data_IF_456964842281
#
_entry.id   IF_456964842281
#
_cell.length_a   1.000
_cell.length_b   1.000
_cell.length_c   1.000
_cell.angle_alpha   90.00
_cell.angle_beta   90.00
_cell.angle_gamma   90.00
#
_symmetry.space_group_name_H-M   'P 1'
#
loop_
_entity.id
_entity.type
_entity.pdbx_description
1 polymer ?
#
# COMPACT_ATOMS: atom_id res chain seq x y z
N UNK A 1 -37.99 -3.10 -30.63
CA UNK A 1 -36.73 -3.86 -30.46
C UNK A 1 -35.73 -3.90 -31.66
N UNK A 2 -36.31 -4.06 -32.34
CA UNK A 2 -35.28 -4.03 -33.61
C UNK A 2 -34.02 -3.03 -34.17
N UNK A 3 -34.26 -2.04 -33.73
CA UNK A 3 -33.07 -1.03 -33.99
C UNK A 3 -32.38 -0.76 -33.07
N UNK A 4 -32.44 -1.24 -31.90
CA UNK A 4 -31.47 -1.04 -30.40
C UNK A 4 -30.31 -2.30 -31.13
N UNK A 5 -30.80 -3.07 -31.66
CA UNK A 5 -29.90 -4.84 -31.94
C UNK A 5 -28.94 -4.30 -33.50
N UNK A 6 -29.13 -3.72 -34.23
CA UNK A 6 -28.92 -3.43 -35.53
C UNK A 6 -27.50 -2.00 -35.05
N UNK A 7 -27.90 -1.02 -33.88
CA UNK A 7 -26.68 -0.26 -33.30
C UNK A 7 -25.79 -0.69 -32.70
N UNK A 8 -25.98 -1.69 -31.96
CA UNK A 8 -24.86 -2.98 -30.92
C UNK A 8 -23.93 -3.81 -31.84
N UNK A 9 -24.64 -4.22 -33.06
CA UNK A 9 -23.93 -4.76 -33.91
C UNK A 9 -23.28 -3.90 -34.94
N UNK A 10 -22.82 -3.43 -34.90
CA UNK A 10 -22.74 -1.99 -35.96
C UNK A 10 -20.58 -1.59 -34.82
N UNK A 11 -21.19 -1.32 -33.60
CA UNK A 11 -19.68 -1.21 -32.76
C UNK A 11 -19.17 -2.58 -32.01
N UNK A 12 -19.36 -3.62 -32.08
CA UNK A 12 -18.87 -5.02 -31.89
C UNK A 12 -18.38 -5.89 -33.23
N UNK A 13 -17.71 -4.76 -33.94
CA UNK A 13 -16.83 -5.77 -34.74
C UNK A 13 -15.66 -6.26 -34.01
N UNK A 14 -15.89 -6.91 -33.44
CA UNK A 14 -14.24 -7.26 -32.55
C UNK A 14 -14.52 -9.26 -33.03
N UNK A 15 -13.27 -9.71 -33.85
CA UNK A 15 -14.09 -11.08 -34.78
C UNK A 15 -13.50 -11.81 -33.32
N UNK A 16 -14.37 -13.01 -33.59
CA UNK A 16 -14.16 -13.86 -32.94
C UNK A 16 -12.69 -14.82 -32.23
N UNK A 17 -11.24 -14.30 -33.17
CA UNK A 17 -10.47 -14.73 -33.13
C UNK A 17 -9.50 -13.88 -31.74
N UNK A 18 -10.28 -12.54 -31.75
CA UNK A 18 -9.45 -11.84 -30.76
C UNK A 18 -10.14 -11.91 -29.19
N UNK A 19 -11.42 -12.54 -28.85
CA UNK A 19 -11.87 -13.21 -28.14
C UNK A 19 -11.23 -14.64 -27.59
N UNK A 20 -10.87 -15.66 -28.78
CA UNK A 20 -10.28 -16.52 -28.71
C UNK A 20 -8.97 -16.28 -27.96
N UNK A 21 -8.43 -15.53 -28.42
CA UNK A 21 -6.66 -15.30 -28.41
C UNK A 21 -6.49 -14.81 -27.06
N UNK A 22 -7.53 -13.64 -26.76
CA UNK A 22 -7.13 -13.09 -25.41
C UNK A 22 -7.58 -14.48 -24.18
N UNK A 23 -8.51 -15.29 -24.21
CA UNK A 23 -8.77 -16.20 -23.62
C UNK A 23 -7.44 -17.31 -23.34
N UNK A 24 -7.52 -17.26 -24.56
CA UNK A 24 -6.01 -18.30 -24.78
C UNK A 24 -4.45 -18.09 -24.30
N UNK A 25 -4.39 -16.75 -24.58
CA UNK A 25 -2.75 -15.88 -24.32
C UNK A 25 -3.15 -15.83 -22.16
N UNK A 26 -4.84 -15.39 -21.94
CA UNK A 26 -4.65 -15.74 -20.16
C UNK A 26 -4.19 -17.35 -19.83
N UNK A 27 -4.75 -18.41 -20.64
CA UNK A 27 -5.00 -19.62 -19.87
C UNK A 27 -3.56 -20.07 -20.19
N UNK A 28 -2.63 -19.42 -21.39
CA UNK A 28 -1.31 -19.93 -21.70
C UNK A 28 -0.37 -19.53 -20.30
N UNK A 29 -0.35 -18.57 -20.08
CA UNK A 29 -0.16 -17.78 -19.01
C UNK A 29 -0.21 -18.00 -17.83
N UNK A 30 -1.46 -18.79 -17.28
CA UNK A 30 -1.69 -18.74 -16.45
C UNK A 30 -0.83 -20.81 -16.10
N UNK A 31 -0.96 -21.63 -17.27
CA UNK A 31 -0.55 -22.72 -17.41
C UNK A 31 0.81 -22.76 -17.42
N UNK A 32 1.46 -21.30 -18.06
CA UNK A 32 3.01 -21.26 -17.59
C UNK A 32 3.61 -21.03 -16.33
N UNK A 33 2.88 -20.15 -15.78
CA UNK A 33 2.88 -19.87 -14.31
C UNK A 33 2.33 -20.75 -13.47
N UNK A 34 1.79 -21.92 -13.67
CA UNK A 34 1.09 -23.21 -12.89
C UNK A 34 2.34 -24.10 -12.82
N UNK A 35 2.99 -24.57 -14.54
CA UNK A 35 3.82 -25.22 -14.74
C UNK A 35 5.30 -24.61 -13.74
N UNK A 36 6.10 -23.57 -14.24
CA UNK A 36 7.02 -22.84 -13.65
C UNK A 36 6.76 -23.31 -12.13
N UNK A 37 5.46 -22.47 -11.43
CA UNK A 37 5.37 -23.16 -9.67
C UNK A 37 5.63 -24.51 -9.44
N UNK A 38 5.34 -25.59 -10.21
CA UNK A 38 5.64 -27.10 -9.87
C UNK A 38 6.89 -27.84 -10.86
N UNK A 39 8.10 -26.73 -11.30
CA UNK A 39 8.99 -26.75 -11.72
C UNK A 39 10.85 -26.35 -11.29
N UNK A 40 10.29 -26.00 -9.97
CA UNK A 40 11.64 -25.07 -9.56
C UNK A 40 11.18 -25.24 -8.21
N UNK A 41 12.72 -25.40 -7.88
CA UNK A 41 12.87 -25.04 -5.99
C UNK A 41 13.57 -23.74 -5.68
N UNK A 42 13.11 -23.20 -6.72
CA UNK A 42 13.62 -21.10 -6.64
C UNK A 42 12.74 -20.31 -7.31
N UNK A 43 11.80 -20.42 -7.42
CA UNK A 43 10.31 -19.62 -7.89
C UNK A 43 9.64 -19.32 -5.94
N UNK A 44 9.36 -17.81 -6.34
CA UNK A 44 8.26 -17.50 -5.19
C UNK A 44 7.15 -18.23 -4.84
N UNK A 45 6.74 -18.82 -3.59
CA UNK A 45 5.89 -19.39 -3.54
C UNK A 45 4.89 -18.70 -2.73
N UNK A 46 4.49 -17.59 -2.61
CA UNK A 46 3.65 -15.54 -3.06
C UNK A 46 2.98 -15.95 -4.14
N UNK A 47 1.71 -14.91 -4.21
CA UNK A 47 0.99 -14.20 -5.28
C UNK A 47 1.46 -13.12 -5.45
N UNK A 48 2.71 -12.55 -4.67
CA UNK A 48 2.97 -11.17 -4.23
C UNK A 48 3.56 -10.66 -5.91
N UNK A 49 3.39 -9.18 -6.13
CA UNK A 49 4.60 -8.89 -7.31
C UNK A 49 5.75 -9.15 -7.24
N UNK A 50 6.01 -9.21 -8.62
CA UNK A 50 7.66 -9.71 -8.99
C UNK A 50 8.85 -7.91 -8.83
N UNK A 51 9.42 -7.76 -8.00
CA UNK A 51 10.08 -6.58 -8.06
C UNK A 51 11.41 -6.78 -8.55
N UNK A 52 12.08 -5.84 -9.38
CA UNK A 52 13.62 -6.01 -9.77
C UNK A 52 14.17 -6.80 -9.24
N UNK A 53 14.20 -6.59 -7.93
CA UNK A 53 15.25 -7.47 -6.99
C UNK A 53 14.66 -8.76 -7.40
N UNK A 54 13.76 -9.16 -7.04
CA UNK A 54 13.25 -10.62 -7.20
C UNK A 54 13.61 -11.06 -8.36
N UNK A 55 13.50 -10.36 -9.77
CA UNK A 55 13.42 -10.79 -10.74
C UNK A 55 15.68 -11.12 -11.41
N UNK A 56 15.98 -10.06 -10.31
CA UNK A 56 17.82 -10.77 -10.49
C UNK A 56 18.13 -11.46 -9.90
N UNK A 57 17.26 -12.08 -8.79
CA UNK A 57 17.60 -13.61 -7.90
C UNK A 57 16.92 -14.56 -8.93
N UNK A 58 15.86 -14.46 -9.59
CA UNK A 58 15.57 -15.90 -10.56
C UNK A 58 16.25 -16.02 -11.53
N UNK A 59 17.23 -14.99 -12.07
CA UNK A 59 17.94 -14.87 -13.25
C UNK A 59 19.16 -15.35 -13.03
N UNK A 60 19.92 -14.73 -11.58
CA UNK A 60 20.95 -15.32 -11.37
C UNK A 60 21.27 -16.47 -10.67
N UNK A 61 19.71 -17.17 -10.34
CA UNK A 61 19.93 -18.30 -9.34
C UNK A 61 21.02 -18.79 -8.49
N UNK A 62 21.36 -17.71 -8.00
CA UNK A 62 21.96 -17.56 -6.99
C UNK A 62 21.32 -17.88 -5.08
N UNK A 63 22.56 -18.64 -4.53
CA UNK A 63 21.34 -19.19 -3.41
C UNK A 63 21.79 -17.82 -2.41
N UNK A 64 21.18 -17.76 -1.51
CA UNK A 64 20.75 -16.31 -0.91
C UNK A 64 19.97 -17.12 0.07
N UNK A 65 20.59 -16.59 1.76
CA UNK A 65 19.75 -16.66 2.58
C UNK A 65 18.22 -15.79 2.70
N UNK A 66 18.31 -14.21 1.95
CA UNK A 66 17.28 -13.73 1.50
C UNK A 66 16.99 -13.65 0.45
N UNK A 67 15.88 -13.73 0.17
CA UNK A 67 15.10 -13.66 -0.80
C UNK A 67 16.15 -12.23 -1.99
N UNK A 68 15.13 -11.49 -1.22
CA UNK A 68 14.93 -9.36 -1.60
C UNK A 68 15.97 -8.94 -0.14
N UNK A 69 17.33 -9.00 -0.24
CA UNK A 69 17.99 -8.43 0.76
C UNK A 69 18.13 -6.86 0.93
N UNK A 70 17.93 -6.08 -0.52
CA UNK A 70 17.27 -4.00 -0.34
C UNK A 70 15.74 -4.33 0.32
N UNK A 71 15.38 -5.03 -0.34
CA UNK A 71 13.78 -4.76 -0.07
C UNK A 71 13.57 -5.46 1.55
N UNK A 72 14.50 -6.59 2.41
CA UNK A 72 14.23 -6.70 3.37
C UNK A 72 14.65 -6.06 4.86
N UNK A 73 16.25 -5.43 4.28
CA UNK A 73 16.45 -4.41 5.22
C UNK A 73 16.16 -3.24 5.07
N UNK A 74 15.90 -2.83 4.03
CA UNK A 74 14.95 -1.13 3.92
C UNK A 74 13.68 -1.28 4.80
N UNK A 75 12.92 -2.70 4.79
CA UNK A 75 11.95 -2.75 5.97
C UNK A 75 12.20 -2.52 7.38
N UNK A 76 13.23 -2.81 7.56
CA UNK A 76 14.24 -2.44 9.47
C UNK A 76 13.80 -0.95 9.89
N UNK A 77 13.99 0.06 9.17
CA UNK A 77 13.22 1.20 8.89
C UNK A 77 11.94 1.44 9.75
N UNK A 78 11.06 0.68 9.62
CA UNK A 78 9.59 1.00 10.16
C UNK A 78 9.78 0.41 12.04
N UNK A 79 10.68 -0.29 12.31
CA UNK A 79 10.87 -0.71 13.45
C UNK A 79 11.23 0.02 14.31
N UNK A 80 12.45 1.56 13.86
CA UNK A 80 12.01 2.90 15.53
C UNK A 80 10.77 3.48 14.98
N UNK A 81 10.21 3.20 14.11
CA UNK A 81 8.68 3.66 14.29
C UNK A 81 8.13 3.52 14.99
N UNK A 82 8.18 1.90 15.17
CA UNK A 82 7.18 0.76 16.21
C UNK A 82 7.68 1.08 17.45
N UNK A 83 8.99 1.20 17.64
CA UNK A 83 9.83 1.51 19.19
C UNK A 83 9.07 2.64 19.80
N UNK A 84 9.65 3.97 19.00
CA UNK A 84 9.47 5.45 19.72
C UNK A 84 7.78 5.15 19.83
N UNK A 85 7.09 5.15 18.90
CA UNK A 85 5.42 5.37 19.35
C UNK A 85 4.77 4.49 20.23
N UNK A 86 5.73 3.27 20.51
CA UNK A 86 5.46 2.18 21.66
C UNK A 86 5.55 2.33 22.45
N UNK A 87 7.00 2.64 22.91
CA UNK A 87 7.41 3.40 24.09
C UNK A 87 6.17 4.26 24.48
N UNK A 88 6.34 5.66 23.58
CA UNK A 88 5.64 6.98 24.12
C UNK A 88 4.06 6.07 24.57
N UNK A 89 3.71 5.14 23.40
CA UNK A 89 2.20 4.47 24.27
C UNK A 89 2.17 3.62 25.34
N UNK A 90 3.23 3.58 25.72
CA UNK A 90 3.82 2.66 27.33
C UNK A 90 3.79 3.81 28.32
N UNK A 91 4.02 4.50 27.90
CA UNK A 91 4.42 6.09 29.28
C UNK A 91 3.27 6.93 28.92
N UNK A 92 2.30 7.00 27.69
CA UNK A 92 1.34 7.89 28.19
C UNK A 92 0.14 7.51 29.65
N UNK A 93 0.10 8.64 29.77
CA UNK A 93 -1.22 8.63 31.18
C UNK A 93 -2.34 7.53 30.54
N UNK A 94 -3.26 8.20 29.65
CA UNK A 94 -4.13 7.88 29.16
C UNK A 94 -3.87 7.57 27.56
N UNK A 95 -3.74 6.39 26.98
CA UNK A 95 -3.67 5.32 25.92
C UNK A 95 -4.59 5.99 24.90
N UNK A 96 -4.12 6.96 24.05
CA UNK A 96 -4.45 7.20 22.41
C UNK A 96 -5.45 5.84 22.22
N UNK A 97 -6.81 6.00 21.38
CA UNK A 97 -7.36 4.64 21.36
C UNK A 97 -6.89 4.48 19.54
N UNK A 98 -6.63 5.68 19.12
CA UNK A 98 -6.12 5.39 17.64
C UNK A 98 -4.60 4.57 17.76
N UNK A 99 -3.85 4.49 18.45
CA UNK A 99 -2.71 3.77 18.40
C UNK A 99 -2.67 2.36 19.18
N UNK A 100 -3.46 2.21 19.90
CA UNK A 100 -4.15 1.05 20.68
C UNK A 100 -4.26 0.02 19.45
N UNK A 101 -5.03 0.63 18.23
CA UNK A 101 -5.57 0.21 16.96
C UNK A 101 -4.35 -0.10 16.10
N UNK A 102 -3.73 0.96 16.03
CA UNK A 102 -3.14 1.06 14.95
C UNK A 102 -1.58 0.37 15.21
N UNK A 103 -0.56 0.22 16.25
CA UNK A 103 0.31 -0.14 16.62
C UNK A 103 0.17 -1.75 16.21
N UNK A 104 -0.47 -2.28 16.52
CA UNK A 104 -0.25 -3.94 16.51
C UNK A 104 -0.54 -4.01 15.04
N UNK A 105 -0.83 -3.59 14.31
CA UNK A 105 -1.05 -3.49 12.62
C UNK A 105 -0.38 -2.89 12.05
N UNK A 106 1.00 -1.52 12.41
CA UNK A 106 2.32 -1.78 11.97
C UNK A 106 3.21 -2.90 12.36
N UNK A 107 3.16 -3.20 13.24
CA UNK A 107 4.32 -4.36 13.72
C UNK A 107 3.82 -5.77 13.15
N UNK A 108 2.48 -5.73 12.89
CA UNK A 108 2.05 -6.83 11.36
C UNK A 108 2.79 -6.53 10.52
N UNK A 109 2.36 -5.35 10.07
CA UNK A 109 3.18 -4.75 8.76
C UNK A 109 4.36 -4.93 8.54
N UNK A 110 5.08 -4.64 9.83
CA UNK A 110 6.75 -4.62 9.66
C UNK A 110 7.22 -6.06 9.57
N UNK A 111 6.42 -7.07 10.39
CA UNK A 111 6.69 -8.43 10.46
C UNK A 111 6.51 -9.27 9.14
N UNK A 112 5.35 -8.77 8.25
CA UNK A 112 4.58 -8.86 7.54
C UNK A 112 5.96 -9.08 6.32
N UNK A 113 6.37 -7.61 5.93
CA UNK A 113 7.16 -6.72 5.24
C UNK A 113 8.80 -7.75 5.37
N UNK A 114 9.16 -7.66 6.02
CA UNK A 114 10.64 -8.46 6.60
C UNK A 114 10.37 -10.00 6.28
N UNK A 115 9.54 -10.72 6.47
CA UNK A 115 9.13 -12.06 5.94
C UNK A 115 8.91 -12.40 4.77
N UNK A 116 7.99 -11.76 3.84
CA UNK A 116 7.97 -11.27 2.82
C UNK A 116 9.05 -11.27 2.52
N UNK A 117 9.61 -9.89 1.70
CA UNK A 117 11.01 -10.21 0.98
C UNK A 117 11.73 -10.49 1.36
N UNK A 118 12.06 -11.39 2.80
CA UNK A 118 12.93 -11.88 3.14
C UNK A 118 12.61 -13.27 2.86
N UNK A 119 11.67 -14.09 2.84
CA UNK A 119 11.74 -15.56 2.58
C UNK A 119 10.94 -15.62 0.92
N UNK A 120 10.12 -14.95 0.76
CA UNK A 120 9.25 -14.83 -0.84
C UNK A 120 8.78 -16.72 -0.94
N UNK A 121 7.97 -16.65 0.06
CA UNK A 121 7.87 -18.27 0.73
C UNK A 121 5.97 -19.07 0.85
N UNK A 122 5.98 -17.64 1.22
CA UNK A 122 3.98 -17.74 1.30
C UNK A 122 2.71 -16.40 1.14
N UNK A 123 1.98 -16.66 1.12
CA UNK A 123 1.24 -15.43 0.68
C UNK A 123 1.01 -14.94 2.21
N UNK A 124 0.45 -15.49 3.35
CA UNK A 124 0.33 -15.13 4.56
C UNK A 124 1.48 -14.18 4.81
N UNK A 125 2.66 -13.95 4.46
CA UNK A 125 3.62 -13.18 4.50
C UNK A 125 3.33 -11.49 3.85
N UNK A 126 2.85 -11.90 2.85
CA UNK A 126 2.39 -10.83 2.12
C UNK A 126 1.12 -10.37 1.88
N UNK A 127 0.34 -10.76 2.89
CA UNK A 127 -0.86 -10.19 3.08
C UNK A 127 -1.17 -9.35 4.05
N UNK A 128 0.38 -10.10 5.10
CA UNK A 128 0.57 -9.48 6.36
C UNK A 128 1.99 -7.75 5.74
N UNK A 129 2.45 -7.86 4.81
CA UNK A 129 2.90 -6.51 4.57
C UNK A 129 1.79 -5.30 4.13
N UNK A 130 1.08 -5.79 3.06
CA UNK A 130 0.19 -4.40 2.83
C UNK A 130 -0.85 -4.39 3.49
N UNK A 131 -1.76 -5.26 3.98
CA UNK A 131 -3.06 -5.16 4.64
C UNK A 131 -2.94 -4.31 5.32
N UNK A 132 -2.25 -4.46 6.42
CA UNK A 132 -1.87 -3.33 7.74
C UNK A 132 -1.84 -1.97 7.23
N UNK A 133 -1.10 -1.80 6.23
CA UNK A 133 -0.81 -0.44 5.31
C UNK A 133 -2.38 -0.05 4.29
N UNK A 134 -3.43 -1.00 4.49
CA UNK A 134 -4.44 -0.58 3.68
C UNK A 134 -5.06 -0.31 5.03
N UNK A 135 -5.69 -0.80 5.85
CA UNK A 135 -6.69 -0.72 7.23
C UNK A 135 -6.13 0.69 8.01
N UNK A 136 -4.69 1.01 8.27
CA UNK A 136 -3.86 1.74 8.90
C UNK A 136 -4.89 3.33 7.81
N UNK A 137 -4.31 3.23 6.79
CA UNK A 137 -4.62 4.42 5.86
C UNK A 137 -6.03 4.48 5.96
N UNK A 138 -7.29 3.76 5.95
CA UNK A 138 -8.60 3.81 6.14
C UNK A 138 -9.27 4.08 7.83
N UNK A 139 -8.62 3.72 8.39
CA UNK A 139 -8.79 4.35 9.88
C UNK A 139 -8.30 5.27 9.94
N UNK A 140 -7.17 6.16 9.30
CA UNK A 140 -6.83 7.14 10.04
C UNK A 140 -7.71 7.98 8.75
N UNK A 141 -8.17 7.78 7.83
CA UNK A 141 -8.79 8.85 7.33
C UNK A 141 -10.28 9.13 7.61
N UNK A 142 -11.01 7.47 8.31
CA UNK A 142 -11.84 7.83 9.22
C UNK A 142 -11.68 9.24 10.21
N UNK A 143 -10.88 8.60 10.85
CA UNK A 143 -10.41 9.31 12.38
C UNK A 143 -10.69 10.72 11.80
N UNK A 144 -9.84 11.63 10.64
CA UNK A 144 -10.08 12.60 10.89
C UNK A 144 -11.50 13.08 10.05
N UNK A 145 -12.61 12.28 9.77
CA UNK A 145 -13.94 12.40 9.53
C UNK A 145 -14.55 12.13 10.78
N UNK A 146 -14.64 11.52 11.39
CA UNK A 146 -14.43 11.22 12.93
C UNK A 146 -14.28 13.28 13.93
N UNK A 147 -13.19 13.05 13.81
CA UNK A 147 -12.89 14.25 14.24
C UNK A 147 -13.43 15.86 14.07
N UNK A 148 -13.76 15.82 12.46
CA UNK A 148 -13.73 16.77 11.52
C UNK A 148 -16.01 17.05 11.93
N UNK A 149 -16.24 16.10 12.98
CA UNK A 149 -17.88 15.77 12.96
C UNK A 149 -18.82 15.53 11.42
N UNK A 150 -17.94 15.76 10.57
CA UNK A 150 -18.25 15.08 8.95
C UNK A 150 -18.41 13.69 8.72
N UNK A 151 -18.82 12.65 9.71
CA UNK A 151 -18.73 11.72 9.66
C UNK A 151 -19.60 10.62 8.35
N UNK A 152 -20.44 11.00 7.84
CA UNK A 152 -21.20 10.83 6.68
C UNK A 152 -21.34 11.40 5.31
N UNK A 153 -20.64 12.77 5.50
CA UNK A 153 -19.68 12.90 4.51
C UNK A 153 -18.48 12.25 4.08
N UNK A 154 -18.52 12.05 5.04
CA UNK A 154 -16.73 11.32 4.71
C UNK A 154 -16.90 9.84 4.80
N UNK A 155 -17.72 9.19 5.12
CA UNK A 155 -17.61 7.51 4.62
C UNK A 155 -18.07 7.62 3.23
N UNK A 156 -19.36 8.13 2.37
CA UNK A 156 -19.51 8.53 1.24
C UNK A 156 -18.39 8.94 0.35
N UNK A 157 -17.29 9.57 0.77
CA UNK A 157 -16.57 10.21 -0.46
C UNK A 157 -15.41 8.83 -0.25
N UNK A 158 -14.75 8.91 1.08
CA UNK A 158 -14.36 7.44 1.09
C UNK A 158 -14.91 6.51 0.18
N UNK A 159 -16.02 5.78 -0.01
CA UNK A 159 -16.70 5.13 -0.55
C UNK A 159 -16.77 5.44 -2.28
N UNK A 160 -17.09 6.75 -2.56
CA UNK A 160 -16.81 7.49 -3.97
C UNK A 160 -15.49 7.09 -4.28
N UNK A 161 -14.41 7.56 -3.57
CA UNK A 161 -13.14 6.93 -3.89
C UNK A 161 -12.92 5.93 -4.04
N UNK A 162 -12.98 5.21 -3.74
CA UNK A 162 -12.60 3.89 -3.81
C UNK A 162 -13.61 2.83 -4.58
N UNK A 163 -14.42 3.45 -5.34
CA UNK A 163 -15.42 2.81 -6.55
C UNK A 163 -15.05 3.61 -7.63
N UNK A 164 -14.33 4.60 -7.63
CA UNK A 164 -13.64 5.72 -8.42
C UNK A 164 -12.69 4.25 -9.02
N UNK A 165 -11.74 4.31 -8.31
CA UNK A 165 -10.79 3.85 -8.30
C UNK A 165 -11.14 1.92 -8.47
N UNK A 166 -12.07 1.45 -8.24
CA UNK A 166 -12.34 -0.10 -8.66
C UNK A 166 -12.93 -0.06 -10.03
N UNK A 167 -13.53 0.58 -10.65
CA UNK A 167 -13.45 1.13 -11.98
C UNK A 167 -12.21 1.66 -12.75
N UNK A 168 -11.55 2.57 -12.47
CA UNK A 168 -10.07 2.57 -13.32
C UNK A 168 -9.42 0.90 -13.32
N UNK A 169 -9.56 0.63 -12.58
CA UNK A 169 -8.92 -0.86 -12.46
C UNK A 169 -9.05 -1.70 -13.07
N UNK A 170 -10.88 -2.06 -12.97
CA UNK A 170 -11.41 -2.57 -14.26
C UNK A 170 -11.10 -2.43 -15.61
N UNK A 171 -10.80 -1.12 -16.06
CA UNK A 171 -9.97 -1.03 -17.44
C UNK A 171 -8.64 -1.13 -17.41
N UNK A 172 -7.84 -1.47 -16.87
CA UNK A 172 -6.49 -1.85 -17.04
C UNK A 172 -6.47 -3.43 -17.37
N UNK A 173 -5.16 -3.61 -18.21
CA UNK A 173 -4.89 -5.06 -17.95
C UNK A 173 -4.47 -5.71 -17.68
N UNK A 174 -4.96 -6.67 -17.04
CA UNK A 174 -4.71 -7.96 -15.86
C UNK A 174 -3.19 -7.87 -16.00
N UNK A 175 -2.42 -7.60 -14.91
CA UNK A 175 -1.29 -7.79 -14.48
C UNK A 175 -0.20 -6.80 -14.92
N UNK A 176 -0.48 -6.02 -14.94
CA UNK A 176 0.41 -4.57 -15.30
C UNK A 176 0.52 -4.07 -14.14
N UNK A 177 2.12 -3.92 -14.44
CA UNK A 177 2.99 -3.49 -13.49
C UNK A 177 2.13 -2.12 -12.67
N UNK A 178 1.73 -1.14 -13.01
CA UNK A 178 0.67 -0.14 -12.83
C UNK A 178 -0.28 -0.33 -11.59
N UNK A 179 -0.79 -1.76 -11.91
CA UNK A 179 -1.76 -1.67 -11.16
C UNK A 179 -1.57 -2.00 -9.48
N UNK A 180 -0.27 -2.59 -9.03
CA UNK A 180 0.02 -2.86 -8.17
C UNK A 180 0.42 -1.40 -7.46
N UNK A 181 1.04 -0.39 -7.86
CA UNK A 181 1.20 1.02 -6.94
C UNK A 181 -0.35 1.53 -6.72
N UNK A 182 -1.43 1.33 -7.96
CA UNK A 182 -2.65 1.88 -7.98
C UNK A 182 -3.43 1.33 -6.91
N UNK A 183 -3.02 0.53 -6.31
CA UNK A 183 -4.14 0.16 -5.22
C UNK A 183 -3.78 1.23 -3.94
N UNK A 184 -2.57 1.84 -3.44
CA UNK A 184 -2.30 2.66 -2.49
C UNK A 184 -2.65 3.91 -2.84
N UNK A 185 -2.85 4.26 -4.19
CA UNK A 185 -3.76 5.84 -4.21
C UNK A 185 -4.54 6.55 -3.77
N UNK A 186 -6.51 5.58 -3.86
CA UNK A 186 -7.50 5.93 -3.63
C UNK A 186 -7.03 5.94 -1.24
N UNK A 187 -6.39 5.15 -1.33
CA UNK A 187 -5.86 4.92 0.84
C UNK A 187 -5.09 6.57 0.77
N UNK A 188 -3.87 7.17 0.03
CA UNK A 188 -3.45 8.09 -0.08
C UNK A 188 -4.76 9.12 -0.12
N UNK A 189 -5.32 9.04 -1.11
CA UNK A 189 -6.32 10.36 -1.58
C UNK A 189 -7.45 10.19 -0.37
N UNK A 190 -7.61 9.19 0.17
CA UNK A 190 -9.00 9.27 1.58
C UNK A 190 -8.40 10.13 2.46
N UNK A 191 -6.81 9.46 2.82
CA UNK A 191 -6.23 10.22 3.65
C UNK A 191 -6.05 11.96 3.54
N UNK A 192 -5.80 12.14 2.48
CA UNK A 192 -4.96 13.65 2.10
C UNK A 192 -7.09 14.75 2.07
N UNK A 193 -7.71 13.81 1.49
CA UNK A 193 -9.18 14.53 1.70
C UNK A 193 -9.53 14.58 2.85
N UNK A 194 -9.62 13.94 3.37
CA UNK A 194 -10.02 13.91 5.14
C UNK A 194 -9.24 15.15 5.85
N UNK A 195 -7.95 14.62 5.80
CA UNK A 195 -7.39 15.61 6.36
C UNK A 195 -7.06 16.70 6.15
N UNK A 196 -7.16 17.62 4.39
CA UNK A 196 -7.76 18.72 4.15
C UNK A 196 -8.81 19.53 4.63
N UNK A 197 -9.98 18.50 5.08
CA UNK A 197 -11.03 19.40 5.35
C UNK A 197 -10.85 19.48 7.41
N UNK A 198 -9.87 18.68 7.76
CA UNK A 198 -9.83 18.78 9.64
C UNK A 198 -8.49 19.43 9.59
N UNK A 199 -8.08 20.43 8.52
CA UNK A 199 -6.84 21.27 8.72
C UNK A 199 -7.04 22.53 9.09
N UNK A 200 -8.22 22.65 9.28
CA UNK A 200 -8.76 24.24 10.09
C UNK A 200 -8.76 24.07 12.04
N UNK A 201 -8.94 22.95 12.77
CA UNK A 201 -8.76 22.34 13.66
C UNK A 201 -7.69 23.06 14.09
N UNK A 202 -7.17 23.80 15.20
CA UNK A 202 -6.11 24.56 15.88
C UNK A 202 -5.35 23.38 15.85
N UNK A 203 -5.22 22.75 16.68
CA UNK A 203 -4.50 21.53 17.05
C UNK A 203 -4.08 20.79 15.89
N UNK A 204 -4.19 20.95 14.38
CA UNK A 204 -3.82 20.05 13.21
C UNK A 204 -2.24 20.81 12.58
N UNK A 205 -1.59 19.85 12.66
CA UNK A 205 -0.15 19.95 12.31
C UNK A 205 0.25 19.75 11.13
N UNK A 206 0.01 20.93 10.23
CA UNK A 206 0.09 21.11 8.74
C UNK A 206 1.66 20.37 8.37
N UNK A 207 2.47 21.73 8.72
CA UNK A 207 4.02 21.08 8.17
C UNK A 207 4.53 19.56 8.55
N UNK A 208 4.18 19.07 9.48
CA UNK A 208 4.47 17.38 9.16
C UNK A 208 3.55 16.83 8.53
N UNK A 209 2.37 16.92 8.29
CA UNK A 209 1.38 16.46 7.43
C UNK A 209 1.56 16.32 6.44
N UNK A 210 2.44 17.40 5.63
CA UNK A 210 2.65 18.49 4.23
C UNK A 210 4.11 17.25 3.90
N UNK A 211 4.95 17.08 4.72
CA UNK A 211 6.46 16.10 5.04
C UNK A 211 5.96 14.86 4.24
N UNK A 212 4.82 14.58 5.34
CA UNK A 212 4.44 13.18 5.19
C UNK A 212 3.88 12.36 3.66
N UNK A 213 2.98 13.47 3.59
CA UNK A 213 2.26 13.29 2.09
C UNK A 213 3.18 13.43 0.98
N UNK A 214 4.52 14.33 0.67
CA UNK A 214 5.75 14.43 -0.06
C UNK A 214 6.30 13.16 -0.22
N UNK A 215 6.32 12.50 0.96
CA UNK A 215 7.14 11.48 1.16
C UNK A 215 6.44 10.00 0.56
N UNK A 216 5.33 10.49 0.91
CA UNK A 216 4.63 8.93 0.36
C UNK A 216 4.42 9.07 -1.01
N UNK A 217 3.84 10.14 -1.81
CA UNK A 217 4.46 10.06 -3.28
C UNK A 217 5.73 10.13 -4.28
N UNK A 218 6.51 10.78 -3.08
CA UNK A 218 8.15 10.14 -3.79
C UNK A 218 8.03 8.42 -3.32
N UNK A 219 7.49 7.86 -1.98
CA UNK A 219 7.61 6.55 -2.09
C UNK A 219 7.00 5.45 -3.15
N UNK A 220 5.20 6.33 -3.72
CA UNK A 220 4.79 5.68 -4.64
C UNK A 220 5.24 6.01 -5.97
N UNK A 221 6.58 6.85 -6.66
CA UNK A 221 6.88 7.03 -7.71
C UNK A 221 7.99 6.00 -7.76
N UNK A 222 8.87 6.05 -6.72
CA UNK A 222 9.90 4.98 -6.57
C UNK A 222 9.27 3.36 -6.70
N UNK A 223 8.45 2.97 -6.19
CA UNK A 223 7.30 2.19 -6.14
C UNK A 223 7.26 1.51 -7.70
N UNK A 224 7.17 2.79 -8.50
CA UNK A 224 6.35 2.28 -9.46
C UNK A 224 7.34 2.43 -11.10
N UNK A 225 8.71 2.98 -10.65
CA UNK A 225 9.45 2.76 -11.44
C UNK A 225 10.56 1.53 -11.59
N UNK A 226 10.31 0.87 -10.27
CA UNK A 226 11.38 -0.38 -9.83
C UNK A 226 11.55 -1.38 -11.17
N UNK A 227 10.80 -1.74 -11.50
CA UNK A 227 10.98 -2.79 -13.04
C UNK A 227 12.13 -2.00 -13.86
N UNK A 228 11.68 -0.49 -14.31
CA UNK A 228 12.12 0.62 -15.22
C UNK A 228 13.38 0.78 -14.61
N UNK A 229 13.79 0.81 -13.71
CA UNK A 229 15.47 1.47 -12.77
C UNK A 229 15.58 -0.46 -12.70
N UNK A 230 15.03 -1.46 -12.71
CA UNK A 230 15.68 -2.56 -12.89
C UNK A 230 16.82 -3.32 -13.99
N UNK A 231 16.23 -1.92 -15.14
CA UNK A 231 16.68 -2.81 -16.68
C UNK A 231 18.43 -1.80 -16.20
N UNK A 232 18.47 -0.59 -15.32
CA UNK A 232 20.05 -0.22 -15.10
C UNK A 232 21.01 -0.96 -13.96
N UNK A 233 19.77 -0.95 -12.84
CA UNK A 233 19.90 -1.14 -11.55
C UNK A 233 19.32 -2.16 -11.17
N UNK A 234 20.44 -3.63 -10.76
CA UNK A 234 19.74 -4.83 -11.08
C UNK A 234 18.84 -4.87 -9.95
N UNK A 235 18.62 -4.45 -8.60
CA UNK A 235 17.81 -4.69 -7.42
C UNK A 235 16.85 -3.68 -7.36
N UNK A 236 16.81 -2.55 -8.62
CA UNK A 236 15.48 -1.39 -8.82
C UNK A 236 15.66 -0.59 -7.75
N UNK A 237 14.40 -0.59 -7.10
CA UNK A 237 13.68 0.89 -6.50
C UNK A 237 12.79 0.68 -5.64
N UNK A 238 12.67 -0.54 -5.76
CA UNK A 238 11.27 -0.86 -4.55
C UNK A 238 11.85 -0.80 -2.71
N UNK A 239 12.91 -0.52 -2.36
CA UNK A 239 13.79 -0.41 -1.82
C UNK A 239 13.53 0.72 -0.42
N UNK A 240 13.64 1.85 -1.51
CA UNK A 240 13.19 3.17 -1.46
C UNK A 240 11.71 3.89 -0.96
N UNK A 241 10.60 2.55 -1.68
CA UNK A 241 9.42 2.80 -1.21
C UNK A 241 9.48 2.45 0.34
N UNK A 242 10.00 1.68 1.08
CA UNK A 242 10.64 1.31 2.07
C UNK A 242 10.97 2.65 3.30
N UNK A 243 11.88 2.87 2.96
CA UNK A 243 12.60 3.88 3.13
C UNK A 243 11.81 5.01 3.41
N UNK A 244 11.22 5.86 2.06
CA UNK A 244 10.51 6.58 2.52
C UNK A 244 9.30 6.50 2.64
N UNK A 245 8.44 5.73 2.78
CA UNK A 245 7.43 5.14 3.77
C UNK A 245 7.31 5.03 4.99
N UNK A 246 8.54 4.49 5.35
CA UNK A 246 8.91 4.44 7.06
C UNK A 246 9.05 5.79 7.35
N UNK A 247 9.49 6.73 6.34
CA UNK A 247 9.76 8.36 6.96
C UNK A 247 8.39 9.06 7.06
N UNK A 248 7.19 9.02 6.04
CA UNK A 248 5.83 8.84 6.10
C UNK A 248 5.57 9.09 6.91
N UNK A 249 5.64 7.57 7.91
CA UNK A 249 4.50 6.71 8.64
C UNK A 249 5.38 7.52 9.75
N UNK A 250 6.60 7.94 9.85
CA UNK A 250 6.98 8.46 11.39
C UNK A 250 6.03 10.07 11.18
N UNK A 251 6.35 10.83 10.70
CA UNK A 251 5.62 12.09 10.37
C UNK A 251 4.14 11.98 10.44
N UNK A 252 3.35 10.94 9.73
CA UNK A 252 2.14 10.92 9.92
C UNK A 252 1.71 10.70 11.52
N UNK A 253 2.20 9.79 12.47
CA UNK A 253 2.05 9.49 13.50
C UNK A 253 2.58 10.32 14.50
N UNK A 254 3.05 11.46 14.10
CA UNK A 254 3.98 12.66 14.73
C UNK A 254 2.76 13.34 15.03
N UNK A 255 1.72 13.06 14.00
CA UNK A 255 0.64 14.19 13.89
C UNK A 255 -0.68 13.93 14.51
N UNK A 256 -0.67 12.54 14.79
CA UNK A 256 -1.81 11.69 14.95
C UNK A 256 -1.91 12.09 16.75
N UNK A 257 -0.15 11.78 17.14
CA UNK A 257 -0.07 11.31 18.41
C UNK A 257 -0.17 12.95 19.24
N UNK A 258 0.07 13.81 18.37
CA UNK A 258 -0.16 15.16 18.64
C UNK A 258 -1.55 15.59 18.84
N UNK A 259 -2.76 14.82 17.74
CA UNK A 259 -3.91 14.95 17.84
C UNK A 259 -4.36 14.72 19.23
N UNK A 260 -4.39 13.47 19.49
CA UNK A 260 -4.93 12.20 20.52
C UNK A 260 -4.21 12.14 22.38
N UNK A 261 -3.08 13.05 22.49
CA UNK A 261 -2.37 13.35 23.29
C UNK A 261 -2.16 14.62 24.23
N UNK A 262 -3.03 15.35 23.15
CA UNK A 262 -3.38 16.82 23.68
C UNK A 262 -4.58 16.86 24.75
N UNK A 263 -5.32 15.82 24.64
CA UNK A 263 -6.66 15.73 25.95
C UNK A 263 -6.29 16.14 27.32
N UNK A 264 -5.28 16.11 27.37
CA UNK A 264 -4.55 16.54 29.46
C UNK A 264 -5.33 18.00 29.45
N UNK A 265 -6.76 18.07 30.20
CA UNK A 265 -6.69 19.98 30.70
C UNK A 265 -5.64 20.09 31.50
N UNK A 266 -5.23 21.46 31.30
CA UNK A 266 -4.02 21.93 32.17
C UNK A 266 -4.32 21.32 33.59
N UNK A 267 -3.45 20.56 34.36
CA UNK A 267 -3.40 20.79 35.54
C UNK A 267 -3.84 22.14 36.54
N UNK A 268 -4.97 22.54 36.32
CA UNK A 268 -5.03 23.68 37.18
C UNK A 268 -4.19 23.71 38.55
N UNK A 269 -2.64 24.46 38.53
CA UNK A 269 -1.56 24.42 39.37
C UNK A 269 -2.90 25.55 40.27
N UNK A 270 -3.23 25.17 41.43
CA UNK A 270 -3.66 25.65 42.65
C UNK A 270 -2.62 25.75 43.35
#
# INVERSE_FOLDING_TARGET
>A
MQRARQVLASVMDLSDENLVTVEFISRRQREVCFKMRHMNNGFPQDSGPLYAETQMRLQSREPGFWFEPFNTWSNLLFLPVLLIFSWRLLRARRKPPLFLLCLPLLAGGFIGGVLYHGMRSWDVWYYLDFVPILVISQVVAFYFWYRSGKVVTGVFLMLVVQALFLTVKWWLPAGSPVQGTLFYVPLALNVLIAALVFSRHPDFRRLPFLISGVLIAIALFFRQIDLRAGEIFPWGTHFLWHIFGALSTYFLCEVLWRLESRREPKAQSS
#
